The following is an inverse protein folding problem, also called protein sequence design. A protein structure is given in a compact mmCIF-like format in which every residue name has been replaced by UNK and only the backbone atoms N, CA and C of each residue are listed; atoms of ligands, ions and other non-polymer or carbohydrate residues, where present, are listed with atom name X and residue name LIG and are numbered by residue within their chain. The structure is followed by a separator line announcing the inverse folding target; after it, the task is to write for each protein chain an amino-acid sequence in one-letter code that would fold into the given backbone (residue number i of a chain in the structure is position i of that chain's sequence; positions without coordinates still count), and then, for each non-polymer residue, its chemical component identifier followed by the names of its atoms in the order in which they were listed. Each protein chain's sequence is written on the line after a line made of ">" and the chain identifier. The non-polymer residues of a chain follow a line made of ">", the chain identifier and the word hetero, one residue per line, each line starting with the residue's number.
data_IF_192330950042
#
_entry.id   IF_192330950042
#
_cell.length_a   1.000
_cell.length_b   1.000
_cell.length_c   1.000
_cell.angle_alpha   90.00
_cell.angle_beta   90.00
_cell.angle_gamma   90.00
#
_symmetry.space_group_name_H-M   'P 1'
#
loop_
_entity.id
_entity.type
_entity.pdbx_description
1 polymer ?
#
# COMPACT_ATOMS: atom_id res chain seq x y z
N UNK A 1 -7.09 34.17 -2.79
CA UNK A 1 -6.96 32.85 -2.43
C UNK A 1 -8.07 32.34 -2.47
N UNK A 2 -7.55 31.01 -2.74
CA UNK A 2 -8.32 29.75 -3.20
C UNK A 2 -9.16 29.10 -2.13
N UNK A 3 -10.02 29.41 -1.93
CA UNK A 3 -11.11 28.30 -1.10
C UNK A 3 -10.46 26.87 -0.94
N UNK A 4 -9.69 26.57 0.00
CA UNK A 4 -9.41 25.07 0.18
C UNK A 4 -10.86 24.11 0.25
N UNK A 5 -11.35 23.94 -0.91
CA UNK A 5 -12.56 22.76 -0.36
C UNK A 5 -11.89 21.47 -0.13
N UNK A 6 -12.29 21.58 0.92
CA UNK A 6 -12.10 19.75 2.03
C UNK A 6 -13.12 18.77 0.81
N UNK A 7 -12.18 17.54 0.52
CA UNK A 7 -12.79 16.45 -0.04
C UNK A 7 -14.01 15.94 0.92
N UNK A 8 -15.68 15.48 0.01
CA UNK A 8 -16.39 15.20 0.52
C UNK A 8 -16.22 14.05 0.84
N UNK A 9 -16.61 13.75 2.18
CA UNK A 9 -16.65 12.28 2.93
C UNK A 9 -16.83 10.97 1.82
N UNK A 10 -17.91 11.16 1.17
CA UNK A 10 -17.96 10.31 -0.12
C UNK A 10 -16.84 10.02 -0.90
N UNK A 11 -16.21 10.59 -1.36
CA UNK A 11 -14.99 10.60 -1.82
C UNK A 11 -13.72 10.17 -1.18
N UNK A 12 -13.33 10.01 -0.08
CA UNK A 12 -12.59 9.34 0.56
C UNK A 12 -12.64 8.34 1.00
N UNK A 13 -11.16 7.40 0.78
CA UNK A 13 -10.93 5.99 1.48
C UNK A 13 -9.92 5.62 2.41
N UNK A 14 -9.33 4.92 2.85
CA UNK A 14 -8.29 4.36 3.45
C UNK A 14 -7.81 3.66 2.67
N UNK A 15 -6.63 3.80 2.12
CA UNK A 15 -5.67 3.39 1.70
C UNK A 15 -4.64 2.40 2.03
N UNK A 16 -4.65 1.40 2.60
CA UNK A 16 -4.00 0.44 3.45
C UNK A 16 -2.62 -0.35 2.89
N UNK A 17 -1.43 0.38 3.26
CA UNK A 17 -0.17 0.20 2.70
C UNK A 17 0.33 -1.18 3.97
N UNK A 18 0.83 -2.36 3.46
CA UNK A 18 1.46 -3.50 4.43
C UNK A 18 3.29 -3.36 3.79
N UNK A 19 3.27 -2.36 2.79
CA UNK A 19 4.65 -2.99 2.24
C UNK A 19 5.41 -1.18 2.84
N UNK A 20 6.10 -0.99 1.30
CA UNK A 20 7.09 0.54 1.19
C UNK A 20 6.68 1.58 1.78
N UNK A 21 4.83 1.92 1.46
CA UNK A 21 4.01 3.40 2.03
C UNK A 21 3.68 3.09 3.57
N UNK A 22 4.39 2.46 4.25
CA UNK A 22 4.23 2.10 6.02
C UNK A 22 4.90 3.68 6.49
N UNK A 23 6.38 3.94 5.36
CA UNK A 23 7.20 4.71 5.77
C UNK A 23 6.04 6.04 5.37
N UNK A 24 5.56 7.29 5.68
CA UNK A 24 4.94 8.58 5.56
C UNK A 24 6.15 8.97 4.28
N UNK A 25 7.27 9.27 4.50
CA UNK A 25 8.34 9.77 3.07
C UNK A 25 7.90 9.44 2.11
N UNK A 26 7.56 7.60 1.95
CA UNK A 26 7.87 7.24 1.19
C UNK A 26 6.39 7.01 0.26
N UNK A 27 5.33 7.12 0.86
CA UNK A 27 3.82 7.79 0.30
C UNK A 27 3.95 8.68 -0.59
N UNK A 28 4.82 10.00 0.16
CA UNK A 28 4.81 11.45 -0.16
C UNK A 28 5.26 11.37 -1.25
N UNK A 29 6.54 10.46 -1.96
CA UNK A 29 6.80 10.35 -3.00
C UNK A 29 6.01 10.30 -4.39
N UNK A 30 4.73 9.31 -3.83
CA UNK A 30 4.16 9.12 -4.72
C UNK A 30 2.74 10.03 -4.70
N UNK A 31 2.47 10.72 -3.81
CA UNK A 31 1.53 12.07 -4.13
C UNK A 31 2.39 13.67 -5.05
N UNK A 32 3.61 13.74 -4.18
CA UNK A 32 4.13 14.77 -5.05
C UNK A 32 5.15 14.54 -6.27
N UNK A 33 5.38 13.32 -6.23
CA UNK A 33 5.98 12.63 -7.40
C UNK A 33 7.59 12.78 -6.94
N UNK A 34 9.04 12.24 -7.41
CA UNK A 34 10.29 12.29 -6.96
C UNK A 34 10.93 11.15 -7.00
N UNK A 35 12.05 10.96 -6.98
CA UNK A 35 12.62 9.89 -7.02
C UNK A 35 12.70 9.12 -5.59
N UNK A 36 12.42 8.13 -4.63
CA UNK A 36 12.86 7.59 -3.29
C UNK A 36 14.73 7.39 -3.50
N UNK A 37 15.31 7.66 -1.88
CA UNK A 37 16.69 7.60 -1.87
C UNK A 37 16.62 6.45 -1.93
N UNK A 38 18.00 6.20 -3.03
CA UNK A 38 18.52 5.07 -3.20
C UNK A 38 17.86 4.64 -4.75
N UNK A 39 16.77 4.83 -5.43
CA UNK A 39 16.08 4.93 -6.52
C UNK A 39 16.94 5.73 -7.93
N UNK A 40 16.33 4.59 -8.92
CA UNK A 40 16.36 5.03 -9.74
C UNK A 40 15.49 5.70 -11.05
N UNK A 41 14.05 5.64 -10.19
CA UNK A 41 13.10 5.63 -10.54
C UNK A 41 12.05 6.43 -10.58
N UNK A 42 12.25 7.45 -11.22
CA UNK A 42 11.32 8.43 -10.75
C UNK A 42 9.55 8.59 -10.85
N UNK A 43 8.91 8.61 -9.49
CA UNK A 43 7.16 8.54 -9.38
C UNK A 43 7.11 9.62 -10.15
N UNK A 44 5.73 9.92 -11.06
CA UNK A 44 5.47 10.92 -11.90
C UNK A 44 4.76 11.91 -10.83
N UNK A 45 4.27 11.43 -9.56
CA UNK A 45 3.63 12.15 -8.19
C UNK A 45 1.49 11.90 -9.04
N UNK A 46 1.25 12.46 -7.52
CA UNK A 46 -0.54 12.11 -7.97
C UNK A 46 -0.71 13.33 -8.48
N UNK A 47 -1.89 13.57 -9.38
CA UNK A 47 -2.63 14.58 -9.61
C UNK A 47 -3.25 15.71 -8.71
N UNK A 48 -3.61 14.93 -7.51
CA UNK A 48 -3.51 15.70 -5.55
C UNK A 48 -2.26 15.31 -5.64
N UNK A 49 -1.21 16.22 -4.96
CA UNK A 49 -0.34 15.90 -4.35
C UNK A 49 -0.04 16.28 -2.88
N UNK A 50 -1.33 16.51 -2.32
CA UNK A 50 -1.58 16.91 -0.93
C UNK A 50 -1.70 16.02 -0.01
N UNK A 51 -0.62 15.90 0.94
CA UNK A 51 -0.75 14.41 2.06
C UNK A 51 -1.60 14.19 2.48
N UNK A 52 -1.82 12.81 2.70
CA UNK A 52 -3.03 11.98 3.36
C UNK A 52 -4.09 13.20 4.77
N UNK A 53 -5.43 12.95 4.56
CA UNK A 53 -5.91 13.62 5.60
C UNK A 53 -5.76 12.89 7.21
N UNK A 54 -5.31 11.78 7.32
CA UNK A 54 -5.28 10.88 8.37
C UNK A 54 -4.64 9.95 8.05
N UNK A 55 -2.97 9.59 8.86
CA UNK A 55 -3.03 8.24 8.84
C UNK A 55 -2.80 7.37 10.25
N UNK A 56 -2.98 6.08 10.59
CA UNK A 56 -3.45 5.24 11.47
C UNK A 56 -2.69 3.84 11.37
N UNK A 57 -1.97 3.26 12.18
CA UNK A 57 -1.71 1.79 12.61
C UNK A 57 -3.21 0.76 12.13
N UNK A 58 -2.63 -0.40 11.43
CA UNK A 58 -3.79 -0.86 11.37
C UNK A 58 -3.42 -2.44 11.23
N UNK A 59 -3.66 -3.50 11.84
CA UNK A 59 -3.70 -4.63 11.52
C UNK A 59 -4.65 -5.25 10.28
N UNK A 60 -4.22 -6.15 9.64
CA UNK A 60 -4.77 -6.79 8.54
C UNK A 60 -4.64 -8.25 8.74
N UNK A 61 -6.11 -8.83 8.37
CA UNK A 61 -6.34 -10.24 9.00
C UNK A 61 -5.81 -11.28 7.85
N UNK A 62 -4.97 -10.64 7.00
CA UNK A 62 -4.12 -11.76 6.07
C UNK A 62 -2.61 -11.85 6.33
N UNK A 63 -1.94 -12.60 5.66
CA UNK A 63 -0.84 -13.19 6.09
C UNK A 63 0.41 -12.16 4.72
N UNK A 64 1.11 -11.34 5.77
CA UNK A 64 2.45 -10.97 4.70
C UNK A 64 3.50 -12.08 4.07
N UNK A 65 3.83 -11.94 2.81
CA UNK A 65 4.76 -12.98 2.22
C UNK A 65 5.73 -12.09 1.60
N UNK A 66 7.18 -12.45 1.19
CA UNK A 66 8.22 -11.51 0.60
C UNK A 66 8.75 -12.67 -1.14
N UNK A 67 8.50 -12.10 -1.71
CA UNK A 67 8.84 -13.02 -3.38
C UNK A 67 9.20 -12.41 -3.93
N UNK A 68 9.97 -13.31 -5.56
CA UNK A 68 10.02 -12.41 -6.43
C UNK A 68 11.61 -11.35 -6.31
N UNK A 69 11.84 -10.10 -7.47
CA UNK A 69 12.64 -9.54 -7.01
C UNK A 69 12.84 -8.00 -7.09
N UNK A 70 12.81 -6.87 -5.93
CA UNK A 70 12.94 -5.66 -6.54
C UNK A 70 14.03 -5.12 -7.04
N UNK A 71 13.54 -4.73 -8.24
CA UNK A 71 14.58 -3.57 -8.78
C UNK A 71 14.91 -2.39 -8.32
N UNK A 72 14.00 -1.57 -7.20
CA UNK A 72 14.06 -0.83 -6.99
C UNK A 72 14.95 -0.76 -5.15
N UNK A 73 14.74 -1.94 -4.30
CA UNK A 73 15.68 -2.48 -3.07
C UNK A 73 16.27 -3.83 -3.03
N UNK A 74 16.80 -4.01 -4.36
CA UNK A 74 17.00 -5.94 -4.38
C UNK A 74 16.36 -6.60 -3.43
N UNK A 75 16.05 -7.64 -3.69
CA UNK A 75 15.55 -8.73 -2.77
C UNK A 75 14.11 -9.05 -2.65
N UNK A 76 13.72 -9.69 -2.35
CA UNK A 76 12.13 -9.93 -2.31
C UNK A 76 11.46 -9.00 -2.13
N UNK A 77 9.92 -8.48 -2.56
CA UNK A 77 9.01 -7.51 -2.47
C UNK A 77 7.85 -8.24 -1.50
N UNK A 78 7.64 -7.12 -0.82
CA UNK A 78 5.90 -7.18 -0.09
C UNK A 78 4.91 -8.17 -0.74
N UNK A 79 4.47 -8.91 -0.47
CA UNK A 79 2.74 -9.38 -1.26
C UNK A 79 1.97 -9.43 0.24
N UNK A 80 0.67 -9.54 -0.10
CA UNK A 80 -0.67 -9.91 1.28
C UNK A 80 -1.27 -10.95 0.64
N UNK A 81 -1.64 -12.03 1.50
CA UNK A 81 -2.11 -12.74 0.91
C UNK A 81 -3.71 -12.77 2.14
N UNK A 82 -4.60 -12.37 1.22
CA UNK A 82 -5.83 -12.16 2.00
C UNK A 82 -6.30 -13.26 2.47
N UNK A 83 -5.89 -14.33 2.07
CA UNK A 83 -6.41 -15.87 2.73
C UNK A 83 -6.19 -16.80 3.93
N UNK A 84 -5.12 -16.05 3.54
CA UNK A 84 -4.00 -16.65 5.13
C UNK A 84 -3.98 -15.82 5.69
N UNK A 85 -4.54 -16.64 7.31
CA UNK A 85 -4.95 -15.88 8.07
C UNK A 85 -2.88 -15.34 8.82
N UNK A 86 -3.71 -14.30 8.97
CA UNK A 86 -2.52 -12.94 9.79
C UNK A 86 -2.07 -13.03 11.28
N UNK A 87 -1.65 -12.30 11.76
CA UNK A 87 -1.78 -10.58 11.64
C UNK A 87 -1.01 -9.97 10.66
N UNK A 88 -1.24 -9.28 10.31
CA UNK A 88 -0.18 -8.20 9.34
C UNK A 88 -0.23 -6.80 9.64
N UNK A 89 0.96 -5.92 10.17
CA UNK A 89 1.09 -5.15 10.01
C UNK A 89 0.89 -3.87 8.89
N UNK A 90 -0.07 -3.24 9.13
CA UNK A 90 -0.17 -2.20 7.82
C UNK A 90 -0.73 -1.10 8.17
N UNK A 91 -0.38 0.34 7.76
CA UNK A 91 -0.79 1.75 7.95
C UNK A 91 -1.87 2.14 7.32
N UNK A 92 -2.72 2.76 7.56
CA UNK A 92 -4.32 3.08 6.81
C UNK A 92 -3.89 4.94 6.38
N UNK A 93 -4.14 5.13 5.39
CA UNK A 93 -3.95 6.56 4.73
C UNK A 93 -4.93 7.34 4.73
N UNK A 94 -6.04 7.87 4.86
CA UNK A 94 -6.77 8.57 4.58
C UNK A 94 -6.73 9.55 3.29
N UNK A 95 -7.46 9.36 2.12
CA UNK A 95 -6.96 9.76 0.93
C UNK A 95 -8.04 10.10 -0.05
N UNK A 96 -8.47 10.49 -1.07
CA UNK A 96 -9.13 10.86 -1.94
C UNK A 96 -8.86 9.66 -3.00
N UNK A 97 -10.54 9.26 -3.10
CA UNK A 97 -10.71 7.81 -4.33
C UNK A 97 -9.65 8.27 -5.69
N UNK A 98 -9.10 9.55 -6.14
CA UNK A 98 -8.49 10.37 -7.26
C UNK A 98 -6.95 9.85 -6.78
N UNK A 99 -6.42 10.19 -5.41
CA UNK A 99 -5.43 9.89 -5.12
C UNK A 99 -4.87 8.60 -4.51
N UNK A 100 -5.61 7.76 -4.44
CA UNK A 100 -5.66 6.18 -4.27
C UNK A 100 -5.09 5.50 -5.69
N UNK A 101 -6.37 6.05 -6.75
CA UNK A 101 -5.96 5.39 -7.94
C UNK A 101 -4.89 5.88 -8.55
N UNK A 102 -4.21 7.34 -8.22
CA UNK A 102 -2.95 7.45 -8.68
C UNK A 102 -1.96 6.66 -8.02
N UNK A 103 -2.04 6.08 -6.73
CA UNK A 103 -1.05 5.81 -5.86
C UNK A 103 -1.08 3.75 -6.67
N UNK A 104 -2.08 3.72 -7.56
CA UNK A 104 -2.66 2.49 -7.56
C UNK A 104 -1.80 2.45 -9.47
N UNK A 105 -1.96 3.21 -9.81
CA UNK A 105 -1.17 3.19 -11.55
C UNK A 105 -0.14 3.81 -11.68
N UNK A 106 0.45 3.98 -10.64
CA UNK A 106 2.05 4.38 -10.25
C UNK A 106 2.69 2.55 -9.82
N UNK A 107 2.07 2.01 -9.25
CA UNK A 107 2.44 0.57 -8.47
C UNK A 107 2.03 -0.01 -9.62
N UNK A 108 1.39 -0.24 -10.33
CA UNK A 108 0.76 -0.89 -11.79
C UNK A 108 1.71 -0.37 -12.44
N UNK A 109 3.28 0.59 -12.74
CA UNK A 109 3.76 1.11 -13.78
C UNK A 109 3.19 2.03 -14.81
N UNK A 110 2.08 2.72 -14.56
CA UNK A 110 1.11 3.48 -15.31
C UNK A 110 1.30 5.24 -15.06
N UNK A 111 0.76 5.80 -15.94
CA UNK A 111 0.84 7.13 -15.66
C UNK A 111 -0.44 7.39 -14.70
N UNK A 112 -0.53 8.30 -13.82
CA UNK A 112 -2.02 9.12 -13.56
C UNK A 112 -2.58 9.69 -14.37
N UNK A 113 -3.67 9.64 -14.11
CA UNK A 113 -4.71 10.15 -15.80
C UNK A 113 -5.62 10.29 -15.13
N UNK A 114 -6.45 11.64 -15.41
CA UNK A 114 -8.18 11.88 -15.49
C UNK A 114 -9.08 10.84 -16.08
N UNK A 115 -9.83 10.82 -15.43
CA UNK A 115 -10.97 9.92 -15.94
C UNK A 115 -10.76 8.31 -16.35
N UNK A 116 -9.79 7.57 -15.30
CA UNK A 116 -9.21 6.52 -15.44
C UNK A 116 -10.54 5.68 -14.57
N UNK A 117 -11.11 4.49 -14.94
CA UNK A 117 -12.53 3.69 -14.41
C UNK A 117 -12.35 3.75 -13.24
N UNK A 118 -11.18 3.23 -12.42
CA UNK A 118 -10.69 2.72 -11.34
C UNK A 118 -11.32 3.65 -9.98
N UNK A 119 -11.25 5.03 -10.93
CA UNK A 119 -11.51 6.35 -10.15
C UNK A 119 -13.18 6.08 -9.68
N UNK A 120 -13.97 5.64 -10.55
CA UNK A 120 -15.67 5.31 -10.30
C UNK A 120 -15.86 4.27 -9.74
N UNK A 121 -14.77 3.15 -9.97
CA UNK A 121 -15.31 1.63 -9.24
C UNK A 121 -14.93 2.41 -8.06
N UNK A 122 -14.23 2.57 -7.45
CA UNK A 122 -13.71 3.02 -6.24
C UNK A 122 -14.92 3.97 -5.25
N UNK A 123 -14.97 4.97 -6.10
CA UNK A 123 -16.66 5.89 -5.91
C UNK A 123 -17.69 4.90 -5.56
N UNK A 124 -18.25 3.88 -6.32
CA UNK A 124 -18.91 3.08 -6.05
C UNK A 124 -19.08 2.30 -5.42
N UNK A 125 -17.95 1.85 -5.10
CA UNK A 125 -17.64 0.64 -3.99
C UNK A 125 -17.47 -0.57 -4.51
N UNK A 126 -16.58 -1.47 -3.61
CA UNK A 126 -16.27 -2.85 -4.41
C UNK A 126 -17.29 -3.70 -4.41
N UNK A 127 -18.19 -3.90 -3.43
CA UNK A 127 -18.82 -4.35 -2.78
C UNK A 127 -18.77 -5.28 -1.25
N UNK A 128 -17.91 -4.53 -0.58
CA UNK A 128 -18.01 -4.67 1.00
C UNK A 128 -16.52 -5.59 0.95
N UNK A 129 -16.37 -6.27 2.62
CA UNK A 129 -15.54 -6.91 2.77
C UNK A 129 -15.00 -8.01 2.12
N UNK A 130 -13.48 -8.07 1.96
CA UNK A 130 -13.34 -9.41 0.72
C UNK A 130 -13.60 -9.18 -0.67
N UNK A 131 -14.47 -8.14 -1.01
CA UNK A 131 -14.40 -7.85 -2.62
C UNK A 131 -13.15 -7.58 -3.26
N UNK A 132 -12.88 -7.94 -4.32
CA UNK A 132 -11.87 -7.86 -4.69
C UNK A 132 -11.80 -7.13 -6.86
N UNK A 133 -11.61 -6.70 -7.43
CA UNK A 133 -11.00 -6.35 -8.58
C UNK A 133 -9.73 -6.57 -9.46
N UNK A 134 -9.51 -7.35 -10.11
CA UNK A 134 -8.39 -7.29 -11.26
C UNK A 134 -8.54 -6.88 -11.90
N UNK A 135 -7.60 -6.14 -12.18
CA UNK A 135 -7.40 -4.61 -13.70
C UNK A 135 -6.33 -5.39 -14.29
N UNK A 136 -5.61 -6.23 -14.49
CA UNK A 136 -4.34 -6.80 -15.59
C UNK A 136 -3.97 -7.85 -14.79
N UNK A 137 -2.81 -8.50 -15.81
CA UNK A 137 -1.99 -9.43 -15.38
C UNK A 137 -0.55 -9.19 -13.76
N UNK A 138 -0.67 -7.99 -13.61
CA UNK A 138 0.77 -7.32 -12.98
C UNK A 138 0.20 -7.88 -11.69
N UNK A 139 1.51 -7.55 -10.99
CA UNK A 139 1.84 -8.05 -9.57
C UNK A 139 1.38 -6.89 -8.54
N UNK A 140 0.76 -5.99 -8.97
CA UNK A 140 -0.55 -5.20 -7.90
C UNK A 140 -1.30 -4.97 -8.75
N UNK A 141 -1.78 -5.66 -9.53
CA UNK A 141 -3.26 -5.47 -10.54
C UNK A 141 -4.98 -6.10 -9.94
N UNK A 142 -4.70 -5.80 -8.68
CA UNK A 142 -5.81 -6.78 -8.10
C UNK A 142 -5.98 -5.74 -6.73
N UNK A 143 -7.18 -5.10 -6.52
CA UNK A 143 -7.33 -4.13 -5.65
C UNK A 143 -8.73 -4.86 -4.91
N UNK A 144 -8.14 -4.29 -3.11
CA UNK A 144 -9.51 -5.87 -2.38
C UNK A 144 -9.60 -4.84 -0.97
N UNK A 145 -11.02 -4.93 -0.99
CA UNK A 145 -11.68 -4.45 0.36
C UNK A 145 -10.83 -4.75 1.50
N UNK A 146 -10.34 -4.51 2.60
CA UNK A 146 -9.88 -4.98 3.53
C UNK A 146 -10.70 -4.92 4.94
N UNK A 147 -11.50 -4.11 4.66
CA UNK A 147 -12.46 -3.56 6.03
C UNK A 147 -12.76 -2.59 5.80
N UNK A 148 -13.83 -1.53 6.58
CA UNK A 148 -14.14 -0.69 6.96
C UNK A 148 -13.66 0.22 8.63
N UNK A 149 -13.40 1.26 8.19
CA UNK A 149 -12.56 2.29 9.55
C UNK A 149 -13.47 3.71 9.21
N UNK A 150 -14.28 3.70 10.51
CA UNK A 150 -15.27 5.45 10.42
C UNK A 150 -16.16 5.43 9.01
N UNK A 151 -16.86 4.37 8.75
CA UNK A 151 -17.71 4.26 7.56
C UNK A 151 -16.99 4.47 6.34
N UNK A 152 -15.78 4.03 6.15
CA UNK A 152 -15.28 4.60 4.83
C UNK A 152 -14.24 2.78 4.73
N UNK A 153 -14.55 2.68 3.22
CA UNK A 153 -13.56 1.30 3.04
C UNK A 153 -12.33 1.42 3.33
N UNK A 154 -11.38 0.28 3.65
CA UNK A 154 -10.43 0.22 3.75
C UNK A 154 -9.70 -0.32 2.56
N UNK A 155 -9.01 0.02 1.23
CA UNK A 155 -8.45 -0.68 0.51
C UNK A 155 -7.16 -0.98 0.06
N UNK A 156 -6.61 -1.97 -0.50
CA UNK A 156 -5.34 -2.10 -0.79
C UNK A 156 -5.03 -2.62 -2.17
N UNK A 157 -3.84 -2.45 -2.85
CA UNK A 157 -3.45 -3.09 -3.96
C UNK A 157 -3.07 -4.48 -3.64
N UNK A 158 -3.07 -5.32 -4.27
CA UNK A 158 -1.78 -6.47 -4.09
C UNK A 158 -1.65 -7.37 -5.48
N UNK A 159 -0.98 -8.92 -5.29
CA UNK A 159 -0.63 -9.74 -6.30
C UNK A 159 -2.07 -10.60 -6.67
N UNK A 160 -2.73 -10.80 -7.70
CA UNK A 160 -4.04 -11.92 -7.86
C UNK A 160 -3.73 -13.45 -7.36
N UNK A 161 -2.51 -13.62 -6.93
CA UNK A 161 -2.18 -14.81 -6.49
C UNK A 161 -2.11 -14.82 -5.28
N UNK A 162 -2.37 -16.33 -4.35
CA UNK A 162 -1.49 -16.59 -2.99
C UNK A 162 -0.38 -16.49 -3.02
N UNK A 163 -0.09 -16.88 -1.60
CA UNK A 163 2.04 -16.83 -0.69
C UNK A 163 2.27 -17.98 -1.70
N UNK A 164 2.00 -19.26 -1.78
CA UNK A 164 1.94 -20.75 -2.78
C UNK A 164 2.54 -20.31 -4.29
N UNK A 165 2.06 -19.29 -4.74
CA UNK A 165 1.81 -19.37 -6.04
C UNK A 165 3.63 -18.44 -6.97
N UNK A 166 4.36 -18.11 -5.54
CA UNK A 166 5.66 -17.91 -5.88
C UNK A 166 6.87 -18.13 -4.66
N UNK A 167 7.80 -18.62 -5.90
CA UNK A 167 9.15 -18.67 -4.50
C UNK A 167 9.49 -17.74 -3.82
N UNK A 168 10.12 -17.74 -2.64
CA UNK A 168 9.68 -16.64 -1.61
C UNK A 168 11.27 -16.28 -1.41
N UNK A 169 11.28 -15.08 -1.57
CA UNK A 169 12.96 -14.42 -1.45
C UNK A 169 12.85 -13.48 -0.42
N UNK A 170 14.12 -13.36 0.30
CA UNK A 170 14.54 -12.75 1.35
C UNK A 170 14.32 -11.21 1.11
N UNK A 171 13.94 -9.87 1.38
CA UNK A 171 13.71 -8.84 1.29
C UNK A 171 15.40 -8.38 1.62
N UNK A 172 15.68 -7.49 0.87
CA UNK A 172 17.00 -6.92 1.53
C UNK A 172 17.02 -6.30 2.82
N UNK A 173 18.61 -5.67 3.39
CA UNK A 173 18.48 -5.43 4.70
C UNK A 173 17.55 -3.53 4.61
N UNK A 174 17.89 -2.97 3.30
CA UNK A 174 17.57 -1.62 2.82
C UNK A 174 16.07 -1.44 3.05
N UNK A 175 15.58 -2.82 2.15
CA UNK A 175 14.00 -2.88 2.59
C UNK A 175 13.53 -2.79 3.69
N UNK A 176 13.96 -3.94 4.56
CA UNK A 176 13.70 -3.87 6.02
C UNK A 176 13.54 -2.48 6.70
N UNK A 177 14.60 -1.57 6.34
CA UNK A 177 14.88 -0.21 7.38
C UNK A 177 13.67 0.29 6.89
N UNK A 178 13.51 0.32 5.36
CA UNK A 178 12.40 1.43 5.66
C UNK A 178 11.10 0.90 5.98
N UNK A 179 10.35 -0.60 5.95
CA UNK A 179 9.16 -1.02 6.63
C UNK A 179 9.91 -0.86 8.37
N UNK A 180 10.96 -0.85 8.78
CA UNK A 180 11.09 -0.80 10.31
C UNK A 180 10.32 0.46 10.70
N UNK A 181 10.82 1.90 10.00
CA UNK A 181 10.49 3.05 9.99
C UNK A 181 8.91 3.22 9.86
N UNK A 182 8.59 2.31 8.61
CA UNK A 182 7.05 2.57 8.80
C UNK A 182 6.40 2.45 10.14
N UNK A 183 6.82 1.30 10.33
CA UNK A 183 6.05 0.13 11.56
C UNK A 183 6.60 1.20 12.96
N UNK A 184 7.59 1.71 12.71
CA UNK A 184 8.00 2.76 14.43
C UNK A 184 6.86 3.85 14.42
N UNK A 185 7.02 4.71 12.94
CA UNK A 185 5.93 5.62 12.89
C UNK A 185 4.32 5.50 12.78
N UNK A 186 4.18 4.26 12.92
CA UNK A 186 2.66 4.41 12.59
C UNK A 186 2.15 3.32 13.56
N UNK A 187 2.82 2.45 14.84
CA UNK A 187 2.40 2.05 15.56
C UNK A 187 3.33 2.49 16.96
N UNK A 188 4.14 2.61 16.72
CA UNK A 188 5.39 3.35 17.73
C UNK A 188 6.37 1.78 18.07
N UNK A 189 6.35 1.23 17.62
CA UNK A 189 7.07 0.33 17.55
C UNK A 189 8.48 0.07 17.65
N UNK A 190 8.76 -0.45 18.89
CA UNK A 190 10.60 -0.32 19.08
C UNK A 190 11.16 -1.32 18.79
N UNK A 191 12.63 -1.28 18.35
CA UNK A 191 13.23 -2.70 17.75
C UNK A 191 13.27 -4.02 17.71
N UNK A 192 12.94 -4.02 19.28
CA UNK A 192 12.36 -5.23 19.64
C UNK A 192 11.35 -6.03 19.34
N UNK A 193 10.29 -5.24 19.07
CA UNK A 193 8.96 -6.11 18.51
C UNK A 193 9.13 -5.92 17.42
N UNK A 194 9.85 -4.66 16.40
CA UNK A 194 9.82 -4.53 14.75
C UNK A 194 10.38 -6.02 14.83
N UNK A 195 11.63 -6.84 15.35
CA UNK A 195 12.73 -7.70 14.95
C UNK A 195 12.01 -8.71 15.22
N UNK A 196 11.10 -8.64 16.33
CA UNK A 196 9.77 -10.13 16.66
C UNK A 196 9.03 -10.13 15.41
N UNK A 197 8.64 -9.32 15.25
CA UNK A 197 7.65 -9.46 13.60
C UNK A 197 8.13 -10.02 12.86
N UNK A 198 9.02 -9.35 12.23
CA UNK A 198 10.35 -9.87 11.24
C UNK A 198 10.65 -10.97 11.06
N UNK A 199 11.05 -12.06 12.35
CA UNK A 199 11.01 -12.86 12.70
C UNK A 199 10.40 -14.19 12.06
N UNK A 200 9.12 -13.58 12.59
CA UNK A 200 7.29 -13.95 12.66
C UNK A 200 6.95 -13.95 10.84
N UNK A 201 7.48 -13.02 10.18
CA UNK A 201 6.86 -12.76 8.51
C UNK A 201 8.07 -13.24 7.11
N UNK A 202 9.22 -13.15 7.82
CA UNK A 202 10.62 -13.77 7.09
C UNK A 202 10.54 -14.97 6.60
N UNK A 203 10.79 -15.28 5.21
CA UNK A 203 10.88 -16.77 4.72
C UNK A 203 12.52 -17.65 5.94
N UNK A 204 11.69 -18.81 6.01
CA UNK A 204 13.12 -19.71 6.70
C UNK A 204 14.09 -19.57 5.69
N UNK A 205 15.18 -19.59 6.30
CA UNK A 205 16.23 -19.49 5.53
C UNK A 205 16.87 -21.14 5.29
#
# INVERSE_FOLDING_TARGET
>A
MQETVLPHRGDLVWYVSYGSNLAADRLQIYLEGGTPPGGTRRNPGARDPRPPLASVGVDLPGALYFAGESPQWGGGVAFYDHLTPGPTAARAHLVTAGQFVDIAAQEMHRIPREGDPLERLVLDGLGGHGARHETGPGRYETLIEVGRRDGLPMLTFTAPHGRDALEHNAPSPAYLAMLAAGLRESHGWDEDRTAAYFARVLPSS
#
